data_IF_293435907327
#
_entry.id   IF_293435907327
#
_cell.length_a   1.000
_cell.length_b   1.000
_cell.length_c   1.000
_cell.angle_alpha   90.00
_cell.angle_beta   90.00
_cell.angle_gamma   90.00
#
_symmetry.space_group_name_H-M   'P 1'
#
loop_
_entity.id
_entity.type
_entity.pdbx_description
1 polymer ?
#
# COMPACT_ATOMS: atom_id res chain seq x y z
N UNK A 1 -19.61 -1.42 3.19
CA UNK A 1 -19.81 -2.37 2.15
C UNK A 1 -18.45 -2.00 2.21
N UNK A 2 -17.27 -3.22 1.33
CA UNK A 2 -16.07 -3.29 0.90
C UNK A 2 -15.89 -3.35 0.12
N UNK A 3 -14.64 -3.27 -1.18
CA UNK A 3 -14.90 -3.73 -2.96
C UNK A 3 -13.54 -3.86 -3.00
N UNK A 4 -12.56 -4.77 -2.77
CA UNK A 4 -11.04 -5.08 -3.18
C UNK A 4 -10.68 -4.34 -4.76
N UNK A 5 -9.99 -3.77 -4.89
CA UNK A 5 -9.53 -3.15 -6.35
C UNK A 5 -7.96 -3.88 -6.93
N UNK A 6 -7.22 -3.76 -5.77
CA UNK A 6 -5.70 -4.39 -6.19
C UNK A 6 -5.25 -5.23 -4.76
N UNK A 7 -4.39 -6.28 -4.89
CA UNK A 7 -3.51 -6.52 -3.88
C UNK A 7 -2.24 -7.30 -4.38
N UNK A 8 -0.99 -6.52 -3.87
CA UNK A 8 0.44 -7.10 -4.23
C UNK A 8 1.32 -7.20 -3.11
N UNK A 9 2.59 -7.87 -2.98
CA UNK A 9 3.61 -8.31 -2.58
C UNK A 9 4.57 -6.88 -3.03
N UNK A 10 5.57 -6.53 -2.14
CA UNK A 10 6.45 -5.36 -2.60
C UNK A 10 7.69 -5.99 -2.81
N UNK A 11 8.56 -5.27 -4.13
CA UNK A 11 9.88 -5.76 -4.14
C UNK A 11 10.82 -6.07 -3.55
N UNK A 12 10.65 -5.56 -2.29
CA UNK A 12 11.73 -6.02 -0.65
C UNK A 12 12.04 -7.44 -1.13
N UNK A 13 13.55 -7.92 -1.01
CA UNK A 13 13.22 -9.66 -1.01
C UNK A 13 13.57 -9.91 0.13
N UNK A 14 13.15 -11.47 -0.12
CA UNK A 14 12.62 -12.57 1.25
C UNK A 14 13.90 -12.16 1.99
N UNK A 15 13.96 -12.13 3.27
CA UNK A 15 14.74 -12.23 4.25
C UNK A 15 15.68 -13.57 4.52
N UNK A 16 15.33 -14.43 3.46
CA UNK A 16 15.84 -15.81 3.36
C UNK A 16 16.81 -16.31 3.26
N UNK A 17 17.93 -17.54 3.32
CA UNK A 17 19.17 -17.65 3.16
C UNK A 17 19.74 -17.02 1.75
N UNK A 18 18.96 -16.82 0.69
CA UNK A 18 19.13 -16.46 -0.83
C UNK A 18 19.14 -14.96 -0.98
N UNK A 19 19.06 -13.98 0.38
CA UNK A 19 18.90 -12.78 0.14
C UNK A 19 20.03 -11.82 -0.06
N UNK A 20 20.45 -10.96 -0.48
CA UNK A 20 20.85 -9.86 -0.42
C UNK A 20 21.70 -9.38 0.72
N UNK A 21 21.35 -9.54 1.31
CA UNK A 21 21.35 -9.28 2.79
C UNK A 21 21.09 -9.96 4.15
N UNK A 22 20.91 -11.01 4.33
CA UNK A 22 20.96 -12.40 5.06
C UNK A 22 20.52 -12.05 6.34
N UNK A 23 21.19 -10.74 6.67
CA UNK A 23 20.83 -10.13 8.33
C UNK A 23 19.83 -9.36 8.26
N UNK A 24 19.37 -8.94 7.01
CA UNK A 24 17.96 -8.01 6.91
C UNK A 24 16.72 -8.60 7.92
N UNK A 25 16.38 -8.57 8.77
CA UNK A 25 15.35 -9.25 9.95
C UNK A 25 13.82 -8.31 9.21
N UNK A 26 13.91 -7.64 7.95
CA UNK A 26 12.84 -6.97 7.91
C UNK A 26 12.37 -7.56 6.68
N UNK A 27 10.90 -8.16 6.90
CA UNK A 27 10.01 -8.54 6.33
C UNK A 27 9.63 -7.73 5.14
N UNK A 28 9.72 -8.54 3.91
CA UNK A 28 8.56 -7.41 2.79
C UNK A 28 7.20 -6.93 3.05
N UNK A 29 6.95 -6.12 2.78
CA UNK A 29 5.20 -5.43 2.92
C UNK A 29 4.49 -6.26 2.11
N UNK A 30 3.06 -6.64 2.03
CA UNK A 30 2.01 -6.43 1.10
C UNK A 30 1.63 -5.41 1.35
N UNK A 31 0.51 -5.08 0.01
CA UNK A 31 -0.27 -3.73 0.13
C UNK A 31 -1.51 -4.01 -0.61
N UNK A 32 -2.75 -3.63 -0.18
CA UNK A 32 -3.73 -3.83 -0.78
C UNK A 32 -4.61 -2.32 -1.04
N UNK A 33 -5.64 -2.37 -1.67
CA UNK A 33 -6.34 -1.50 -2.05
C UNK A 33 -7.79 -1.37 -1.96
N UNK A 34 -8.74 -0.95 -1.90
CA UNK A 34 -9.80 -1.14 -1.73
C UNK A 34 -10.82 0.02 -1.46
N UNK A 35 -12.41 -0.26 -1.71
CA UNK A 35 -13.11 1.23 -1.99
C UNK A 35 -13.82 0.65 -0.28
N UNK A 36 -14.01 1.47 0.50
CA UNK A 36 -15.11 1.38 2.17
C UNK A 36 -15.75 2.13 2.03
N UNK A 37 -17.05 1.89 2.01
CA UNK A 37 -18.28 2.49 2.31
C UNK A 37 -18.72 2.15 4.00
N UNK A 38 -18.00 2.26 4.53
CA UNK A 38 -18.65 1.35 6.04
C UNK A 38 -18.10 2.38 7.31
N UNK A 39 -17.83 3.66 7.50
CA UNK A 39 -17.39 4.84 7.95
C UNK A 39 -18.05 5.48 8.15
N UNK A 40 -19.43 5.27 8.98
CA UNK A 40 -20.30 6.29 9.25
C UNK A 40 -19.84 7.80 9.88
N UNK A 41 -18.68 7.70 10.31
CA UNK A 41 -18.21 9.21 11.01
C UNK A 41 -17.87 9.82 9.85
N UNK A 42 -17.21 9.36 9.04
CA UNK A 42 -17.00 9.84 7.12
C UNK A 42 -17.92 10.50 6.74
N UNK A 43 -17.89 11.79 6.08
CA UNK A 43 -18.94 12.02 4.88
C UNK A 43 -18.86 11.35 3.67
N UNK A 44 -18.54 10.07 3.85
CA UNK A 44 -18.53 9.29 2.45
C UNK A 44 -17.30 8.06 2.35
N UNK A 45 -17.63 7.49 1.35
CA UNK A 45 -17.03 6.58 0.63
C UNK A 45 -15.51 7.02 1.05
N UNK A 46 -14.37 6.03 1.15
CA UNK A 46 -12.97 6.05 1.26
C UNK A 46 -12.42 5.15 0.29
N UNK A 47 -11.00 5.47 0.09
CA UNK A 47 -9.93 4.68 -0.77
C UNK A 47 -9.24 4.52 0.68
N UNK A 48 -9.49 2.73 0.85
CA UNK A 48 -8.37 2.10 2.14
C UNK A 48 -6.94 1.75 1.16
N UNK A 49 -6.25 1.73 1.71
CA UNK A 49 -5.00 1.58 1.40
C UNK A 49 -4.34 0.85 2.95
N UNK A 50 -4.14 -0.61 2.73
CA UNK A 50 -3.66 -1.25 3.94
C UNK A 50 -2.29 -1.56 3.79
N UNK A 51 -0.71 -1.33 4.80
CA UNK A 51 0.24 -2.24 4.29
C UNK A 51 0.75 -2.88 5.35
N UNK A 52 0.95 -3.98 4.86
CA UNK A 52 1.26 -4.87 6.20
C UNK A 52 2.61 -5.90 6.14
N UNK A 53 3.29 -6.45 6.92
CA UNK A 53 4.12 -7.52 7.12
C UNK A 53 3.99 -8.72 6.18
N UNK A 54 4.44 -8.43 5.36
CA UNK A 54 4.27 -10.60 4.19
C UNK A 54 3.71 -11.29 5.46
N UNK A 55 3.18 -12.58 5.20
CA UNK A 55 2.99 -13.27 6.10
C UNK A 55 2.28 -12.95 7.38
N UNK A 56 1.95 -12.07 7.72
CA UNK A 56 1.32 -11.40 8.80
C UNK A 56 -0.01 -10.45 8.81
N UNK A 57 -1.21 -11.18 8.40
CA UNK A 57 -2.13 -10.29 7.92
C UNK A 57 -3.32 -9.92 8.96
N UNK A 58 -3.56 -8.89 9.03
CA UNK A 58 -4.22 -8.16 10.10
C UNK A 58 -3.61 -7.39 11.16
N UNK A 59 -1.72 -7.26 10.97
CA UNK A 59 -1.00 -7.02 11.64
C UNK A 59 -0.68 -5.34 11.11
N UNK A 60 -0.88 -5.25 10.21
CA UNK A 60 -0.63 -3.56 9.84
C UNK A 60 -1.39 -2.27 9.77
N UNK A 61 -1.14 -1.72 9.00
CA UNK A 61 -1.04 -0.29 9.15
C UNK A 61 -2.63 -0.13 8.14
N UNK A 62 -4.00 -0.06 8.40
CA UNK A 62 -5.24 0.66 7.15
C UNK A 62 -4.83 2.05 7.43
N UNK A 63 -5.01 2.98 6.13
CA UNK A 63 -5.41 4.44 6.07
C UNK A 63 -6.66 4.39 5.01
N UNK A 64 -7.48 4.89 5.60
CA UNK A 64 -8.98 5.42 5.27
C UNK A 64 -9.09 6.80 4.74
N UNK A 65 -8.32 6.74 3.60
CA UNK A 65 -8.58 8.26 3.05
C UNK A 65 -9.59 8.89 2.37
N UNK A 66 -9.75 9.81 2.08
CA UNK A 66 -11.06 10.17 1.21
C UNK A 66 -10.52 10.84 0.02
N UNK A 67 -11.45 11.11 -0.98
CA UNK A 67 -10.48 11.27 -2.56
C UNK A 67 -10.02 11.63 -2.75
N UNK A 68 -9.74 13.27 -1.71
CA UNK A 68 -8.66 14.28 -2.06
C UNK A 68 -7.14 13.97 -1.55
N UNK A 69 -7.06 12.95 -0.23
CA UNK A 69 -6.23 12.37 0.27
C UNK A 69 -5.82 11.42 -0.73
N UNK A 70 -6.51 10.54 -1.35
CA UNK A 70 -6.00 9.55 -2.25
C UNK A 70 -5.23 9.98 -3.07
N UNK A 71 -6.05 11.04 -3.99
CA UNK A 71 -5.36 11.56 -4.74
C UNK A 71 -3.68 12.59 -4.87
N UNK A 72 -3.43 13.11 -3.55
CA UNK A 72 -2.75 13.52 -3.09
C UNK A 72 -1.58 12.41 -2.89
N UNK A 73 -1.66 11.10 -2.56
CA UNK A 73 -0.92 9.87 -2.85
C UNK A 73 -0.33 9.71 -3.47
N UNK A 74 -1.30 9.28 -4.47
CA UNK A 74 -1.02 9.10 -6.21
C UNK A 74 -0.30 10.06 -6.90
N UNK A 75 -0.16 11.93 -6.36
CA UNK A 75 0.58 12.37 -6.85
C UNK A 75 1.98 12.05 -6.47
N UNK A 76 1.56 11.96 -5.21
CA UNK A 76 3.17 11.36 -4.70
C UNK A 76 4.00 10.72 -5.18
N UNK A 77 3.63 9.50 -5.58
CA UNK A 77 3.66 8.43 -6.04
C UNK A 77 4.43 8.21 -7.47
N UNK A 78 3.50 9.59 -8.23
CA UNK A 78 3.82 9.77 -9.70
C UNK A 78 5.13 10.74 -9.69
N UNK A 79 4.95 11.36 -8.24
CA UNK A 79 6.24 11.67 -8.09
C UNK A 79 7.76 11.40 -8.01
N UNK A 80 7.59 10.58 -7.26
CA UNK A 80 9.03 9.58 -6.67
C UNK A 80 9.51 8.83 -7.72
N UNK A 81 8.27 8.09 -8.87
CA UNK A 81 8.80 7.44 -10.00
C UNK A 81 9.28 8.45 -11.28
N UNK A 82 8.81 9.16 -11.44
CA UNK A 82 9.51 10.64 -12.19
C UNK A 82 11.22 10.66 -11.68
N UNK A 83 10.94 10.99 -9.99
CA UNK A 83 12.52 11.13 -9.08
C UNK A 83 13.60 9.92 -10.21
N UNK A 84 13.10 8.55 -9.96
CA UNK A 84 13.81 7.87 -10.32
C UNK A 84 13.95 7.75 -11.62
N UNK A 85 13.39 8.44 -12.54
CA UNK A 85 13.41 7.38 -14.05
C UNK A 85 12.57 7.03 -14.32
N UNK A 86 11.35 6.58 -14.10
CA UNK A 86 10.08 5.97 -14.48
C UNK A 86 9.10 6.66 -14.76
N UNK A 87 8.09 6.32 -15.52
CA UNK A 87 6.81 6.74 -16.01
C UNK A 87 5.82 6.62 -14.97
N UNK A 88 5.78 7.69 -14.49
CA UNK A 88 4.77 7.47 -13.47
C UNK A 88 3.20 7.00 -14.09
N UNK A 89 3.07 6.77 -15.67
CA UNK A 89 1.55 5.88 -15.75
C UNK A 89 0.51 6.94 -15.28
N UNK A 90 -1.15 6.14 -15.87
CA UNK A 90 -2.04 7.35 -15.99
C UNK A 90 -2.55 7.57 -14.76
#
# INVERSE_FOLDING_TARGET
MKQSIDFALDDHPDPGPTAPDPDDDRPGSAWSVAVFDDCEACAGVRVELVVEDRGAPGTGVAAHLAPAAARRLRAAIATALRTVGEDPGA
#
